data_IF_707868762848
#
_entry.id   IF_707868762848
#
_cell.length_a   1.000
_cell.length_b   1.000
_cell.length_c   1.000
_cell.angle_alpha   90.00
_cell.angle_beta   90.00
_cell.angle_gamma   90.00
#
_symmetry.space_group_name_H-M   'P 1'
#
loop_
_entity.id
_entity.type
_entity.pdbx_description
1 polymer ?
#
# COMPACT_ATOMS: atom_id res chain seq x y z
N UNK A 1 -37.32 31.90 33.70
CA UNK A 1 -35.98 31.42 33.07
C UNK A 1 -36.60 30.03 32.03
N UNK A 2 -36.30 30.18 30.95
CA UNK A 2 -36.57 29.18 29.66
C UNK A 2 -35.47 28.26 30.00
N UNK A 3 -36.05 26.71 29.80
CA UNK A 3 -35.06 25.43 29.87
C UNK A 3 -35.22 25.30 28.43
N UNK A 4 -33.75 25.41 27.73
CA UNK A 4 -33.36 25.05 26.11
C UNK A 4 -33.38 23.81 26.30
N UNK A 5 -34.49 23.52 24.99
CA UNK A 5 -34.01 21.63 24.71
C UNK A 5 -32.72 21.81 23.72
N UNK A 6 -31.87 20.55 24.74
CA UNK A 6 -31.22 20.66 23.73
C UNK A 6 -31.36 19.35 22.34
N UNK A 7 -31.81 19.63 21.49
CA UNK A 7 -31.56 18.74 19.96
C UNK A 7 -30.65 17.95 19.93
N UNK A 8 -31.03 16.76 19.91
CA UNK A 8 -30.11 15.28 19.51
C UNK A 8 -30.03 15.10 18.16
N UNK A 9 -28.88 16.30 17.57
CA UNK A 9 -28.46 16.37 16.32
C UNK A 9 -27.74 15.26 15.35
N UNK A 10 -28.49 14.43 15.09
CA UNK A 10 -28.36 13.07 14.58
C UNK A 10 -26.49 12.76 13.66
N UNK A 11 -25.87 12.07 13.57
CA UNK A 11 -24.29 11.65 13.47
C UNK A 11 -24.28 11.50 12.25
N UNK A 12 -25.58 11.08 11.41
CA UNK A 12 -25.44 11.51 10.02
C UNK A 12 -25.79 12.22 8.94
N UNK A 13 -25.90 13.67 9.76
CA UNK A 13 -25.96 14.55 8.61
C UNK A 13 -24.59 15.08 8.58
N UNK A 14 -23.44 15.18 8.89
CA UNK A 14 -22.53 15.56 8.88
C UNK A 14 -21.44 14.55 7.51
N UNK A 15 -21.68 13.73 8.45
CA UNK A 15 -21.12 12.50 6.23
C UNK A 15 -21.86 12.74 5.60
N UNK A 16 -22.98 12.70 5.28
CA UNK A 16 -23.45 13.54 3.67
C UNK A 16 -23.46 14.36 3.25
N UNK A 17 -22.58 15.43 3.66
CA UNK A 17 -22.11 16.65 2.88
C UNK A 17 -20.80 16.53 2.24
N UNK A 18 -20.21 16.09 3.13
CA UNK A 18 -18.65 15.96 2.71
C UNK A 18 -18.58 14.78 1.25
N UNK A 19 -19.62 13.95 1.29
CA UNK A 19 -19.35 13.19 0.20
C UNK A 19 -20.01 13.63 -1.71
N UNK A 20 -20.65 14.98 -1.28
CA UNK A 20 -21.53 16.00 -2.82
C UNK A 20 -20.42 16.94 -3.30
N UNK A 21 -19.28 17.10 -2.26
CA UNK A 21 -17.92 18.14 -3.13
C UNK A 21 -17.10 17.44 -3.46
N UNK A 22 -17.03 16.00 -3.85
CA UNK A 22 -16.08 15.43 -4.93
C UNK A 22 -15.71 15.86 -6.07
N UNK A 23 -15.19 16.86 -6.57
CA UNK A 23 -14.87 17.10 -7.67
C UNK A 23 -14.29 15.90 -8.52
N UNK A 24 -14.51 14.93 -9.32
CA UNK A 24 -13.72 13.86 -9.62
C UNK A 24 -12.21 13.79 -9.39
N UNK A 25 -11.57 12.75 -8.82
CA UNK A 25 -10.10 12.67 -8.29
C UNK A 25 -9.46 12.31 -9.92
N UNK A 26 -9.03 13.67 -10.33
CA UNK A 26 -8.19 13.30 -11.62
C UNK A 26 -6.80 12.45 -10.85
N UNK A 27 -6.65 11.64 -10.94
CA UNK A 27 -5.55 10.85 -10.49
C UNK A 27 -4.95 11.57 -11.51
N UNK A 28 -3.40 12.04 -11.28
CA UNK A 28 -2.49 12.43 -12.12
C UNK A 28 -1.44 11.14 -12.17
N UNK A 29 -2.26 10.12 -12.68
CA UNK A 29 -1.55 8.70 -13.67
C UNK A 29 -0.23 9.65 -14.10
N UNK A 30 0.57 9.83 -13.82
CA UNK A 30 1.86 9.47 -14.40
C UNK A 30 1.90 8.79 -14.97
N UNK A 31 1.90 8.64 -16.36
CA UNK A 31 2.19 7.60 -17.52
C UNK A 31 3.60 7.81 -16.99
N UNK A 32 3.68 6.72 -16.08
CA UNK A 32 5.32 6.18 -16.65
C UNK A 32 5.51 4.79 -17.39
N UNK A 33 5.16 5.30 -18.67
CA UNK A 33 5.44 4.78 -19.99
C UNK A 33 7.20 4.72 -20.27
N UNK A 34 7.78 5.82 -19.81
CA UNK A 34 9.22 5.96 -20.17
C UNK A 34 10.35 5.08 -19.50
N UNK A 35 10.11 4.71 -18.31
CA UNK A 35 11.13 3.97 -17.71
C UNK A 35 11.33 2.56 -16.89
N UNK A 36 9.92 1.70 -17.49
CA UNK A 36 9.99 0.37 -16.87
C UNK A 36 10.97 -0.52 -17.54
N UNK A 37 11.63 -0.75 -16.62
CA UNK A 37 12.39 -1.70 -16.76
C UNK A 37 12.33 -3.15 -18.05
N UNK A 38 13.35 -3.38 -18.71
CA UNK A 38 13.00 -4.79 -19.58
C UNK A 38 12.54 -6.13 -18.83
N UNK A 39 13.18 -5.92 -17.43
CA UNK A 39 12.52 -7.26 -16.92
C UNK A 39 10.85 -7.56 -16.43
N UNK A 40 10.15 -6.29 -16.50
CA UNK A 40 8.45 -6.45 -15.58
C UNK A 40 7.95 -7.45 -17.45
N UNK A 41 8.35 -7.29 -18.67
CA UNK A 41 7.71 -7.91 -19.84
C UNK A 41 8.04 -9.46 -19.64
N UNK A 42 9.92 -9.82 -19.45
CA UNK A 42 10.05 -11.62 -19.19
C UNK A 42 9.41 -11.87 -17.60
N UNK A 43 9.34 -11.51 -16.63
CA UNK A 43 8.65 -12.00 -15.84
C UNK A 43 7.02 -12.10 -15.90
N UNK A 44 6.01 -11.29 -16.45
CA UNK A 44 4.63 -11.49 -16.95
C UNK A 44 4.99 -13.04 -17.82
N UNK A 45 5.54 -12.68 -19.31
CA UNK A 45 5.58 -14.10 -19.62
C UNK A 45 6.13 -15.43 -18.68
N UNK A 46 6.92 -15.02 -18.32
CA UNK A 46 7.44 -16.53 -16.96
C UNK A 46 6.30 -16.49 -16.18
N UNK A 47 5.67 -16.38 -15.71
CA UNK A 47 4.59 -16.26 -14.91
C UNK A 47 3.25 -16.94 -15.72
N UNK A 48 3.57 -16.52 -17.08
CA UNK A 48 2.19 -17.03 -18.00
C UNK A 48 2.56 -18.27 -18.49
N UNK A 49 3.64 -18.91 -18.44
CA UNK A 49 3.34 -19.90 -19.06
C UNK A 49 2.93 -21.26 -19.40
N UNK A 50 2.67 -21.56 -17.48
CA UNK A 50 1.50 -22.39 -16.97
C UNK A 50 -0.09 -22.09 -17.67
N UNK A 51 0.18 -21.58 -18.01
CA UNK A 51 -1.64 -20.78 -18.27
C UNK A 51 -1.80 -21.47 -19.65
N UNK A 52 -0.88 -22.49 -20.43
CA UNK A 52 -1.28 -22.30 -21.69
C UNK A 52 -2.13 -23.74 -22.59
N UNK A 53 -3.26 -24.17 -21.93
CA UNK A 53 -4.43 -24.84 -22.31
C UNK A 53 -4.74 -24.71 -23.77
N UNK A 54 -4.78 -23.53 -24.33
CA UNK A 54 -5.16 -22.73 -25.89
C UNK A 54 -3.74 -21.88 -25.78
N UNK A 55 -3.64 -21.51 -27.10
CA UNK A 55 -2.67 -20.34 -27.59
C UNK A 55 -3.57 -18.95 -27.70
N UNK A 56 -3.93 -19.08 -28.28
CA UNK A 56 -5.07 -17.91 -28.45
C UNK A 56 -5.84 -17.11 -27.19
N UNK A 57 -5.91 -18.16 -25.95
CA UNK A 57 -6.60 -17.67 -24.47
C UNK A 57 -5.38 -17.25 -24.12
N UNK A 58 -3.53 -17.59 -24.49
CA UNK A 58 -2.56 -17.36 -23.37
C UNK A 58 -2.25 -15.99 -24.43
N UNK A 59 -2.40 -15.89 -25.32
CA UNK A 59 -1.76 -14.64 -26.23
C UNK A 59 -3.08 -13.41 -25.77
N UNK A 60 -4.28 -13.38 -25.62
CA UNK A 60 -5.17 -12.65 -25.00
C UNK A 60 -4.67 -12.11 -23.55
N UNK A 61 -4.46 -13.28 -22.92
CA UNK A 61 -4.15 -12.99 -21.25
C UNK A 61 -2.52 -11.90 -21.61
N UNK A 62 -1.71 -12.46 -22.22
CA UNK A 62 -0.44 -12.04 -22.23
C UNK A 62 -0.41 -10.47 -22.76
N UNK A 63 -1.30 -10.16 -23.38
CA UNK A 63 -1.29 -9.07 -23.96
C UNK A 63 -2.26 -7.95 -23.03
N UNK A 64 -3.39 -8.63 -22.19
CA UNK A 64 -3.95 -7.64 -21.51
C UNK A 64 -2.67 -7.62 -20.29
N UNK A 65 -2.06 -8.40 -19.92
CA UNK A 65 -1.07 -8.52 -18.84
C UNK A 65 0.11 -7.39 -19.13
N UNK A 66 1.00 -7.39 -20.28
CA UNK A 66 1.70 -6.59 -20.88
C UNK A 66 0.98 -5.15 -20.95
N UNK A 67 -0.14 -5.06 -21.09
CA UNK A 67 -0.81 -3.55 -21.48
C UNK A 67 -1.04 -2.80 -20.35
N UNK A 68 -1.36 -3.57 -19.27
CA UNK A 68 -1.58 -2.86 -18.04
C UNK A 68 -0.12 -3.86 -16.54
N UNK A 69 0.89 -3.49 -17.64
CA UNK A 69 2.36 -4.12 -16.30
C UNK A 69 2.36 -3.22 -15.31
N UNK A 70 2.49 -1.85 -15.77
CA UNK A 70 2.52 -0.77 -14.86
C UNK A 70 1.59 -1.00 -13.47
N UNK A 71 0.88 -1.64 -13.62
CA UNK A 71 0.08 -1.71 -11.98
C UNK A 71 0.62 -2.70 -11.01
N UNK A 72 1.25 -3.39 -11.97
CA UNK A 72 1.87 -4.90 -11.14
C UNK A 72 3.63 -4.79 -10.39
N UNK A 73 3.56 -4.78 -9.42
CA UNK A 73 4.91 -4.97 -8.53
C UNK A 73 6.17 -6.31 -9.83
N UNK A 74 5.95 -6.07 -10.53
CA UNK A 74 6.59 -7.28 -11.37
C UNK A 74 8.31 -7.37 -11.36
N UNK A 75 8.85 -6.26 -11.00
CA UNK A 75 10.33 -5.96 -10.90
C UNK A 75 10.87 -5.50 -9.64
N UNK A 76 9.95 -4.61 -9.07
CA UNK A 76 10.17 -3.79 -7.81
C UNK A 76 9.42 -3.50 -7.29
N UNK A 77 9.14 -3.61 -5.59
CA UNK A 77 8.16 -3.45 -4.35
C UNK A 77 7.44 -2.15 -4.89
N UNK A 78 6.40 -1.45 -5.14
CA UNK A 78 5.63 -0.02 -5.20
C UNK A 78 5.55 0.68 -4.04
N UNK A 79 6.42 1.74 -3.63
CA UNK A 79 5.77 2.28 -2.37
C UNK A 79 4.72 3.77 -2.53
N UNK A 80 4.22 3.65 -2.66
CA UNK A 80 2.85 5.01 -2.64
C UNK A 80 2.91 5.70 -1.35
N UNK A 81 3.48 6.83 -1.98
CA UNK A 81 3.47 8.56 -1.50
C UNK A 81 1.88 9.11 -0.77
N UNK A 82 1.58 8.88 0.62
CA UNK A 82 0.49 9.63 -0.01
C UNK A 82 0.85 11.18 0.85
N UNK A 83 0.26 12.33 0.12
CA UNK A 83 0.24 13.62 0.72
C UNK A 83 -0.08 13.98 2.22
N UNK A 84 -1.02 13.21 2.78
CA UNK A 84 -1.39 13.12 4.08
C UNK A 84 -0.55 12.08 4.84
N UNK A 85 -0.34 12.63 6.30
CA UNK A 85 0.35 11.81 6.94
C UNK A 85 -0.73 11.73 8.16
N UNK A 86 -0.77 10.12 8.37
CA UNK A 86 -1.45 9.34 9.40
C UNK A 86 -0.97 9.95 10.66
N UNK A 87 -2.27 10.31 11.32
CA UNK A 87 -1.70 10.56 12.87
C UNK A 87 -2.40 9.33 13.37
N UNK A 88 -2.23 8.88 14.30
CA UNK A 88 -2.10 7.79 15.34
C UNK A 88 -3.24 8.50 16.92
N UNK A 89 -4.02 9.02 17.09
CA UNK A 89 -4.58 9.36 18.13
C UNK A 89 -4.44 8.36 19.46
N UNK A 90 -3.43 8.47 20.55
CA UNK A 90 -3.07 8.10 21.49
C UNK A 90 -4.21 8.46 23.19
N UNK A 91 -4.34 9.66 22.91
CA UNK A 91 -5.03 10.07 23.81
C UNK A 91 -3.88 10.67 25.19
N UNK A 92 -4.39 10.51 26.38
CA UNK A 92 -3.42 10.57 27.26
C UNK A 92 -2.83 9.01 28.06
N UNK A 93 -2.38 8.32 27.25
CA UNK A 93 -1.71 7.16 27.89
C UNK A 93 -0.05 7.48 27.16
N UNK A 94 0.40 6.55 28.38
CA UNK A 94 2.02 6.82 28.88
C UNK A 94 2.32 6.19 27.05
N UNK A 95 3.44 6.13 26.53
CA UNK A 95 4.18 5.08 25.88
C UNK A 95 4.53 3.89 26.47
N UNK A 96 4.40 2.77 25.90
CA UNK A 96 4.90 1.39 26.43
C UNK A 96 6.05 0.81 26.02
N UNK A 97 7.11 0.48 26.46
CA UNK A 97 7.90 0.27 26.37
C UNK A 97 8.74 -1.41 27.04
N UNK A 98 8.35 -2.02 25.59
CA UNK A 98 8.07 -4.17 26.56
C UNK A 98 9.53 -4.62 25.60
N UNK A 99 9.99 -5.34 26.39
CA UNK A 99 11.70 -6.30 25.94
C UNK A 99 11.06 -6.98 24.70
N UNK A 100 11.86 -7.37 23.78
CA UNK A 100 11.80 -8.08 22.21
C UNK A 100 12.04 -9.08 22.84
N UNK A 101 11.16 -10.34 22.49
CA UNK A 101 10.84 -11.85 22.60
C UNK A 101 12.63 -12.79 22.25
N UNK A 102 13.09 -13.55 22.69
CA UNK A 102 14.17 -14.04 22.50
C UNK A 102 13.69 -14.70 20.97
N UNK A 103 14.46 -14.68 20.02
CA UNK A 103 14.66 -15.14 18.79
C UNK A 103 15.48 -16.58 18.69
N UNK A 104 15.45 -17.24 18.25
CA UNK A 104 16.19 -18.68 18.15
C UNK A 104 17.55 -18.33 17.01
N UNK A 105 18.44 -18.76 16.67
CA UNK A 105 19.48 -18.37 15.77
C UNK A 105 18.95 -18.45 14.35
N UNK A 106 18.14 -19.69 14.67
CA UNK A 106 18.20 -19.83 12.67
C UNK A 106 17.45 -18.92 12.50
N UNK A 107 16.44 -18.24 12.94
CA UNK A 107 15.08 -17.38 13.13
C UNK A 107 15.62 -15.93 12.40
N UNK A 108 17.00 -15.73 13.53
CA UNK A 108 17.76 -14.65 13.56
C UNK A 108 18.37 -14.16 11.82
N UNK A 109 18.98 -15.15 10.98
CA UNK A 109 19.24 -14.49 9.84
C UNK A 109 18.29 -14.42 9.04
N UNK A 110 16.49 -15.64 8.85
CA UNK A 110 15.66 -14.73 7.81
C UNK A 110 15.31 -13.72 8.22
N UNK A 111 14.94 -13.04 9.77
CA UNK A 111 14.54 -11.73 10.24
C UNK A 111 15.57 -10.86 9.78
N UNK A 112 17.29 -10.74 9.89
CA UNK A 112 17.81 -9.94 9.24
C UNK A 112 17.67 -9.69 7.66
N UNK A 113 17.77 -10.96 6.75
CA UNK A 113 17.45 -10.50 5.37
C UNK A 113 16.26 -9.70 5.12
N UNK A 114 15.14 -9.84 5.93
CA UNK A 114 14.29 -9.07 5.68
C UNK A 114 14.13 -7.60 6.17
N UNK A 115 14.83 -7.86 7.74
CA UNK A 115 15.12 -6.51 7.91
C UNK A 115 16.03 -5.20 6.31
N UNK A 116 17.08 -6.14 6.26
CA UNK A 116 17.73 -5.42 4.97
C UNK A 116 16.70 -5.09 3.95
N UNK A 117 16.30 -6.04 3.77
CA UNK A 117 14.92 -5.80 2.67
C UNK A 117 14.35 -4.51 2.80
N UNK A 118 13.59 -4.31 4.13
CA UNK A 118 12.75 -3.15 4.44
C UNK A 118 13.60 -1.87 4.01
N UNK A 119 14.85 -2.01 4.64
CA UNK A 119 15.66 -0.99 5.03
C UNK A 119 16.09 -0.32 3.53
N UNK A 120 16.68 -1.17 2.52
CA UNK A 120 16.64 -1.26 1.09
C UNK A 120 15.82 -0.16 0.42
N UNK A 121 13.90 -0.50 0.76
CA UNK A 121 13.29 -0.35 0.56
C UNK A 121 12.71 1.04 1.02
N UNK A 122 12.86 1.18 1.74
CA UNK A 122 12.57 2.77 2.50
C UNK A 122 11.78 2.54 3.24
N UNK A 123 10.88 1.40 3.70
CA UNK A 123 9.47 0.74 4.21
C UNK A 123 9.84 1.03 6.01
N UNK A 124 11.42 0.87 6.26
CA UNK A 124 11.94 1.53 7.49
C UNK A 124 12.74 2.00 8.17
N UNK A 125 13.11 2.51 8.82
CA UNK A 125 13.96 3.26 9.51
C UNK A 125 14.20 3.46 11.14
N UNK A 126 16.15 3.71 11.26
CA UNK A 126 15.94 3.74 12.42
C UNK A 126 15.60 4.46 13.23
N UNK A 127 15.27 3.93 14.26
CA UNK A 127 14.32 5.54 15.35
C UNK A 127 14.87 4.87 16.59
N UNK A 128 14.71 5.98 17.53
CA UNK A 128 14.66 6.16 19.10
C UNK A 128 13.23 6.30 19.52
N UNK A 129 12.72 5.30 20.37
CA UNK A 129 11.34 5.57 21.49
C UNK A 129 11.67 5.52 22.56
N UNK A 130 10.59 6.37 23.39
CA UNK A 130 10.62 5.93 24.78
C UNK A 130 10.30 4.63 25.26
#
# INVERSE_FOLDING_TARGET
>A
MKLGAISRLSLNTYFSTMIASEQPIQQDYKDHNSNDPPLALSRIDTLSQHLSDNEQRHAQLTSVLQHHRALFDTYQPRTIKTLIHHVINTGDHPPINAKPYFKPVEQRKNIQQEIDKMLKNGIIIPSQSP
#
